data_IF_972243426815
#
_entry.id   IF_972243426815
#
_cell.length_a   1.000
_cell.length_b   1.000
_cell.length_c   1.000
_cell.angle_alpha   90.00
_cell.angle_beta   90.00
_cell.angle_gamma   90.00
#
_symmetry.space_group_name_H-M   'P 1'
#
loop_
_entity.id
_entity.type
_entity.pdbx_description
1 polymer ?
#
# COMPACT_ATOMS: atom_id res chain seq x y z
N UNK A 1 -1.43 -2.53 21.43
CA UNK A 1 -2.31 -1.74 20.80
C UNK A 1 -2.54 -1.66 19.28
N UNK A 2 -3.65 -2.09 18.87
CA UNK A 2 -4.00 -2.34 17.13
C UNK A 2 -3.98 -1.17 16.98
N UNK A 3 -3.16 -1.32 15.52
CA UNK A 3 -2.99 0.24 14.18
C UNK A 3 -4.61 0.45 13.67
N UNK A 4 -5.30 -0.93 13.85
CA UNK A 4 -6.36 -0.60 13.21
C UNK A 4 -7.45 -0.19 14.05
N UNK A 5 -8.75 0.84 14.00
CA UNK A 5 -9.30 1.46 14.39
C UNK A 5 -10.83 1.01 13.85
N UNK A 6 -11.09 0.43 15.68
CA UNK A 6 -12.44 -0.19 15.75
C UNK A 6 -13.53 -0.04 14.74
N UNK A 7 -13.73 0.77 14.47
CA UNK A 7 -14.91 1.55 13.50
C UNK A 7 -14.62 0.58 11.61
N UNK A 8 -12.96 0.65 11.38
CA UNK A 8 -12.57 0.01 9.98
C UNK A 8 -12.72 -1.76 10.42
N UNK A 9 -12.49 -2.35 11.13
CA UNK A 9 -12.00 -3.80 11.05
C UNK A 9 -13.30 -4.56 10.33
N UNK A 10 -14.15 -4.39 9.96
CA UNK A 10 -14.97 -5.05 9.03
C UNK A 10 -14.81 -4.19 7.26
N UNK A 11 -14.22 -3.37 7.26
CA UNK A 11 -13.94 -3.00 5.95
C UNK A 11 -12.74 -3.40 5.33
N UNK A 12 -12.62 -3.38 3.92
CA UNK A 12 -11.35 -4.61 3.43
C UNK A 12 -10.48 -3.39 2.96
N UNK A 13 -9.55 -3.78 3.27
CA UNK A 13 -7.94 -3.54 3.27
C UNK A 13 -7.04 -4.27 2.19
N UNK A 14 -6.01 -3.69 2.35
CA UNK A 14 -4.69 -4.19 1.52
C UNK A 14 -3.92 -4.65 2.41
N UNK A 15 -3.64 -5.89 1.71
CA UNK A 15 -2.30 -6.80 2.67
C UNK A 15 -1.33 -6.85 0.97
N UNK A 16 -0.31 -6.36 1.03
CA UNK A 16 0.99 -6.80 0.07
C UNK A 16 2.18 -7.60 0.94
N UNK A 17 2.87 -8.19 0.16
CA UNK A 17 4.07 -9.30 0.29
C UNK A 17 4.76 -8.89 -0.49
N UNK A 18 5.68 -7.70 -0.45
CA UNK A 18 6.93 -7.20 -1.39
C UNK A 18 8.51 -7.61 -1.06
N UNK A 19 8.64 -8.29 -2.83
CA UNK A 19 9.60 -9.26 -2.43
C UNK A 19 11.14 -8.14 -3.16
N UNK A 20 11.94 -8.05 -2.42
CA UNK A 20 12.51 -6.52 -2.86
C UNK A 20 14.34 -7.82 -2.87
N UNK A 21 15.06 -7.38 -3.79
CA UNK A 21 16.50 -7.55 -3.91
C UNK A 21 17.67 -6.32 -4.63
N UNK A 22 18.35 -6.23 -3.30
CA UNK A 22 19.15 -5.14 -3.87
C UNK A 22 18.70 -3.92 -3.73
N UNK A 23 17.53 -3.66 -2.88
CA UNK A 23 16.64 -2.51 -3.00
C UNK A 23 15.74 -1.90 -4.17
N UNK A 24 15.87 -2.95 -4.70
CA UNK A 24 14.69 -2.85 -5.87
C UNK A 24 13.83 -3.93 -6.08
N UNK A 25 12.12 -3.80 -5.78
CA UNK A 25 11.34 -4.32 -5.32
C UNK A 25 11.13 -5.06 -7.03
N UNK A 26 10.90 -6.19 -6.89
CA UNK A 26 10.79 -7.02 -8.25
C UNK A 26 9.19 -7.75 -8.20
N UNK A 27 8.98 -8.05 -7.61
CA UNK A 27 7.61 -8.67 -7.61
C UNK A 27 6.86 -8.23 -6.38
N UNK A 28 5.54 -7.99 -6.52
CA UNK A 28 4.58 -8.21 -5.00
C UNK A 28 3.83 -8.35 -5.34
N UNK A 29 2.54 -9.56 -4.09
CA UNK A 29 1.95 -10.08 -3.98
C UNK A 29 0.74 -9.43 -3.24
N UNK A 30 -0.12 -9.03 -3.50
CA UNK A 30 -1.38 -8.41 -2.93
C UNK A 30 -2.48 -9.62 -3.09
N UNK A 31 -3.55 -8.96 -1.44
CA UNK A 31 -4.49 -9.48 -1.39
C UNK A 31 -5.69 -8.50 -0.32
N UNK A 32 -6.59 -8.47 -0.73
CA UNK A 32 -7.82 -7.97 -0.57
C UNK A 32 -8.17 -8.86 1.06
N UNK A 33 -7.97 -7.84 1.98
CA UNK A 33 -8.69 -8.72 3.37
C UNK A 33 -9.34 -7.89 4.10
N UNK A 34 -10.39 -8.74 4.63
CA UNK A 34 -11.50 -8.79 5.72
C UNK A 34 -11.16 -9.84 6.56
N UNK A 35 -11.79 -8.97 8.06
CA UNK A 35 -11.91 -9.61 9.03
C UNK A 35 -13.37 -9.99 8.86
N UNK A 36 -13.66 -11.07 9.49
CA UNK A 36 -15.06 -11.47 9.87
C UNK A 36 -15.05 -12.50 10.75
N UNK A 37 -16.02 -12.17 12.16
CA UNK A 37 -16.63 -14.12 12.88
C UNK A 37 -16.46 -14.54 12.74
N UNK A 38 -15.74 -15.69 13.13
CA UNK A 38 -16.08 -17.60 12.86
C UNK A 38 -17.20 -17.68 13.20
N UNK A 39 -18.14 -16.88 13.69
CA UNK A 39 -19.60 -16.94 13.90
C UNK A 39 -20.78 -16.32 12.71
N UNK A 40 -21.29 -17.21 12.02
CA UNK A 40 -22.34 -16.27 11.43
C UNK A 40 -23.37 -15.43 11.98
N UNK A 41 -23.91 -15.87 13.18
CA UNK A 41 -24.53 -15.32 14.25
C UNK A 41 -24.61 -13.92 14.54
N UNK A 42 -23.24 -14.01 14.97
CA UNK A 42 -22.76 -12.80 15.54
C UNK A 42 -22.18 -11.90 14.09
N UNK A 43 -22.25 -11.95 12.60
CA UNK A 43 -22.07 -11.36 11.62
C UNK A 43 -23.32 -10.62 11.36
N UNK A 44 -24.57 -11.54 11.71
CA UNK A 44 -25.83 -11.04 11.36
C UNK A 44 -26.01 -9.83 12.86
N UNK A 45 -25.68 -10.21 13.68
CA UNK A 45 -25.82 -9.31 14.89
C UNK A 45 -25.01 -8.74 15.25
N UNK A 46 -23.80 -7.88 15.26
CA UNK A 46 -22.81 -7.32 15.83
C UNK A 46 -22.25 -6.57 16.95
N UNK A 47 -21.68 -7.83 17.78
CA UNK A 47 -21.69 -7.32 19.38
C UNK A 47 -21.25 -5.97 19.54
N UNK A 48 -21.60 -5.15 20.82
CA UNK A 48 -21.24 -3.52 20.95
C UNK A 48 -19.93 -3.29 21.18
N UNK A 49 -19.46 -4.29 21.47
CA UNK A 49 -17.42 -4.41 21.63
C UNK A 49 -16.86 -5.20 20.70
N UNK A 50 -15.88 -5.12 20.03
CA UNK A 50 -15.23 -5.81 18.95
C UNK A 50 -14.39 -6.65 19.80
N UNK A 51 -14.68 -8.17 19.76
CA UNK A 51 -13.79 -9.38 20.07
C UNK A 51 -12.74 -9.93 19.36
N UNK A 52 -11.98 -9.38 19.31
CA UNK A 52 -10.61 -9.77 18.14
C UNK A 52 -10.05 -11.40 18.32
N UNK A 53 -10.73 -11.71 19.69
CA UNK A 53 -10.34 -13.01 18.97
C UNK A 53 -11.15 -13.89 18.71
N UNK A 54 -12.37 -13.83 18.15
CA UNK A 54 -13.11 -14.60 17.54
C UNK A 54 -13.29 -14.05 15.90
N UNK A 55 -12.10 -13.04 15.42
CA UNK A 55 -11.96 -12.36 14.34
C UNK A 55 -10.94 -13.27 13.63
N UNK A 56 -11.40 -13.70 11.93
CA UNK A 56 -10.68 -14.44 11.57
C UNK A 56 -10.23 -13.69 9.95
N UNK A 57 -9.44 -13.65 9.42
CA UNK A 57 -8.85 -13.05 8.50
C UNK A 57 -9.27 -13.55 7.10
N UNK A 58 -9.88 -13.36 6.54
CA UNK A 58 -10.53 -13.96 4.90
C UNK A 58 -9.85 -13.04 3.96
N UNK A 59 -8.90 -13.55 2.84
CA UNK A 59 -8.03 -13.36 1.60
C UNK A 59 -8.69 -13.38 0.61
N UNK A 60 -8.78 -12.51 -0.32
CA UNK A 60 -9.18 -12.72 -1.36
C UNK A 60 -8.14 -13.68 -2.44
N UNK A 61 -8.14 -14.20 -3.95
CA UNK A 61 -7.30 -14.06 -4.70
C UNK A 61 -5.97 -13.42 -5.06
N UNK A 62 -4.90 -13.96 -5.12
CA UNK A 62 -3.35 -13.42 -5.23
C UNK A 62 -3.59 -12.10 -6.09
N UNK A 63 -3.23 -11.29 -6.25
CA UNK A 63 -3.36 -10.41 -7.45
C UNK A 63 -1.46 -9.92 -7.13
N UNK A 64 -0.96 -10.52 -8.34
CA UNK A 64 0.50 -10.31 -8.63
C UNK A 64 1.12 -9.50 -9.74
N UNK A 65 2.09 -8.57 -8.88
CA UNK A 65 2.30 -7.36 -9.79
C UNK A 65 4.49 -7.90 -9.73
N UNK A 66 4.91 -7.63 -11.16
CA UNK A 66 5.95 -8.07 -11.75
C UNK A 66 6.36 -6.87 -11.92
N UNK A 67 7.75 -6.65 -11.41
CA UNK A 67 8.83 -5.42 -12.03
C UNK A 67 9.62 -5.51 -13.10
N UNK A 68 9.68 -5.22 -14.08
CA UNK A 68 11.03 -5.80 -15.11
C UNK A 68 12.56 -4.80 -14.28
N UNK A 69 13.15 -5.34 -13.77
CA UNK A 69 14.42 -5.16 -12.98
C UNK A 69 15.42 -5.20 -13.96
N UNK A 70 16.51 -4.41 -14.09
CA UNK A 70 17.99 -4.85 -14.78
C UNK A 70 19.05 -4.84 -14.08
N UNK A 71 20.15 -5.57 -14.53
CA UNK A 71 21.38 -5.54 -13.21
C UNK A 71 22.54 -4.60 -14.44
N UNK A 72 22.59 -3.44 -13.29
CA UNK A 72 24.10 -2.34 -14.37
C UNK A 72 25.15 -3.27 -13.98
N UNK A 73 26.04 -2.85 -14.80
CA UNK A 73 27.68 -3.04 -14.99
C UNK A 73 28.62 -3.48 -13.49
N UNK A 74 27.96 -2.12 -12.50
CA UNK A 74 28.93 -1.75 -11.58
C UNK A 74 27.45 -3.49 -10.12
N UNK A 75 27.09 -3.86 -10.76
CA UNK A 75 25.81 -4.97 -10.00
C UNK A 75 24.92 -4.37 -9.28
N UNK A 76 24.77 -3.35 -9.61
CA UNK A 76 23.27 -1.91 -8.90
C UNK A 76 22.24 -2.49 -9.67
N UNK A 77 21.22 -2.82 -9.24
CA UNK A 77 19.88 -2.92 -9.90
C UNK A 77 19.19 -1.79 -9.70
N UNK A 78 18.11 -1.94 -11.15
CA UNK A 78 17.55 -0.27 -11.15
C UNK A 78 16.15 -1.14 -12.03
N UNK A 79 14.96 -0.25 -11.47
CA UNK A 79 13.82 -0.39 -12.15
C UNK A 79 13.75 -0.20 -13.62
N UNK A 80 13.32 -0.72 -14.72
CA UNK A 80 13.20 -0.37 -16.37
C UNK A 80 12.01 0.03 -16.68
N UNK A 81 11.06 0.15 -15.49
CA UNK A 81 9.64 0.84 -16.01
C UNK A 81 9.01 1.75 -15.36
N UNK A 82 10.03 1.96 -14.43
CA UNK A 82 10.22 3.29 -13.46
C UNK A 82 9.76 4.45 -14.77
N UNK A 83 9.28 5.44 -14.50
CA UNK A 83 9.12 6.63 -15.30
C UNK A 83 10.23 7.78 -15.19
N UNK A 84 11.22 7.81 -15.83
CA UNK A 84 12.55 8.41 -15.18
C UNK A 84 11.91 9.87 -14.15
N UNK A 85 12.96 9.80 -13.05
CA UNK A 85 12.45 10.63 -11.86
C UNK A 85 12.98 11.81 -12.68
N UNK A 86 12.40 12.49 -13.70
CA UNK A 86 12.25 13.78 -14.19
C UNK A 86 12.72 14.83 -12.25
N UNK A 87 13.99 15.12 -12.48
CA UNK A 87 14.16 16.03 -11.52
C UNK A 87 13.87 17.70 -11.87
N UNK A 88 12.57 17.98 -12.52
CA UNK A 88 12.29 19.46 -12.60
C UNK A 88 12.06 19.94 -11.35
N UNK A 89 12.99 20.69 -10.77
CA UNK A 89 12.82 21.63 -9.84
C UNK A 89 12.32 22.68 -10.06
N UNK A 90 11.37 23.00 -9.04
CA UNK A 90 10.37 23.77 -8.74
C UNK A 90 11.56 24.97 -8.84
N UNK A 91 11.23 25.73 -9.78
CA UNK A 91 11.89 27.10 -10.28
C UNK A 91 10.09 28.25 -9.97
N UNK A 92 10.61 28.88 -8.39
CA UNK A 92 9.54 29.83 -7.71
C UNK A 92 9.63 30.65 -9.08
N UNK A 93 8.31 31.36 -9.01
CA UNK A 93 7.89 32.02 -10.53
C UNK A 93 8.14 33.60 -9.61
N UNK A 94 8.88 34.49 -9.89
CA UNK A 94 9.12 36.33 -9.58
C UNK A 94 8.18 36.59 -9.42
N UNK A 95 7.59 37.24 -8.49
CA UNK A 95 6.72 37.44 -8.20
C UNK A 95 6.91 39.45 -8.47
N UNK A 96 6.46 40.14 -9.91
CA UNK A 96 7.12 41.16 -10.28
C UNK A 96 6.31 42.42 -9.37
N UNK A 97 6.91 43.17 -8.85
CA UNK A 97 6.68 44.04 -7.88
C UNK A 97 6.15 45.32 -8.28
N UNK A 98 5.26 45.94 -8.89
CA UNK A 98 4.39 46.81 -9.63
C UNK A 98 5.26 48.16 -8.69
N UNK A 99 6.10 48.61 -9.46
CA UNK A 99 6.54 49.83 -9.17
C UNK A 99 5.50 51.14 -9.55
N UNK A 100 4.88 51.50 -8.23
CA UNK A 100 3.82 52.80 -8.32
C UNK A 100 4.96 54.13 -8.79
N UNK A 101 4.96 55.28 -9.38
CA UNK A 101 5.14 56.13 -9.31
C UNK A 101 4.05 56.96 -10.75
#
# INVERSE_FOLDING_TARGET
KSLIEDVGVFEVAGLYISAIYSDVEFCRVGFYVRYEYDDPAMMETPPPAIDWNRLQRVLSDPCVTRFRVGIGADGSMSRLDAPAESGAGVEEPAEKRQRVE
#
